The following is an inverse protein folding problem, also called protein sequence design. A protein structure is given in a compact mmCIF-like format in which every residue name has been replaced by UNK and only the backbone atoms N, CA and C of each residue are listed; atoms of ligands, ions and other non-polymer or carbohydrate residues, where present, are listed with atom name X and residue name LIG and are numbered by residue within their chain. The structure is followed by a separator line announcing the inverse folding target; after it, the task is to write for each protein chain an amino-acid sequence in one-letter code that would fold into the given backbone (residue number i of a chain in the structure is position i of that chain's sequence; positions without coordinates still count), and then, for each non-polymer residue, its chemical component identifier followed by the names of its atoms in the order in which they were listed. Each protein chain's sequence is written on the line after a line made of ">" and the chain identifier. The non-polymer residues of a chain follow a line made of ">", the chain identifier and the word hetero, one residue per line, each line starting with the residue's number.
data_IF_048001808937
#
_entry.id   IF_048001808937
#
_cell.length_a   1.000
_cell.length_b   1.000
_cell.length_c   1.000
_cell.angle_alpha   90.00
_cell.angle_beta   90.00
_cell.angle_gamma   90.00
#
_symmetry.space_group_name_H-M   'P 1'
#
loop_
_entity.id
_entity.type
_entity.pdbx_description
1 polymer ?
#
# COMPACT_ATOMS: atom_id res chain seq x y z
N UNK A 1 -1.08 12.92 7.78
CA UNK A 1 -2.15 13.33 6.82
C UNK A 1 -2.00 12.60 5.28
N UNK A 2 -3.27 12.26 4.60
CA UNK A 2 -3.39 11.47 3.32
C UNK A 2 -3.81 11.99 2.33
N UNK A 3 -4.35 13.25 2.33
CA UNK A 3 -4.93 14.29 1.42
C UNK A 3 -6.13 13.68 0.57
N UNK A 4 -7.17 12.75 0.98
CA UNK A 4 -7.82 11.73 -0.07
C UNK A 4 -7.85 10.93 -0.31
N UNK A 5 -6.03 10.69 -0.62
CA UNK A 5 -5.83 9.25 -0.78
C UNK A 5 -5.75 8.41 -0.45
N UNK A 6 -7.04 7.86 0.20
CA UNK A 6 -7.06 6.61 0.57
C UNK A 6 -7.97 5.90 -0.57
N UNK A 7 -7.65 4.20 -0.25
CA UNK A 7 -8.43 3.27 -0.68
C UNK A 7 -8.55 2.42 0.03
N UNK A 8 -9.91 1.34 -0.10
CA UNK A 8 -10.35 -0.08 0.33
C UNK A 8 -9.24 -0.69 -0.17
N UNK A 9 -8.44 -1.70 0.31
CA UNK A 9 -7.46 -2.81 -0.28
C UNK A 9 -8.24 -3.66 -1.04
N UNK A 10 -7.55 -4.30 -1.79
CA UNK A 10 -8.66 -4.89 -2.97
C UNK A 10 -8.33 -6.18 -2.72
N UNK A 11 -7.64 -7.13 -1.81
CA UNK A 11 -7.01 -8.25 -1.37
C UNK A 11 -7.73 -8.31 -0.11
N UNK A 12 -7.66 -7.13 0.90
CA UNK A 12 -8.45 -7.60 2.20
C UNK A 12 -9.36 -5.99 2.76
N UNK A 13 -10.51 -6.88 2.65
CA UNK A 13 -11.41 -6.17 2.40
C UNK A 13 -11.59 -5.08 3.68
N UNK A 14 -11.23 -6.03 5.06
CA UNK A 14 -11.45 -5.08 6.40
C UNK A 14 -10.41 -3.63 6.34
N UNK A 15 -9.33 -3.55 5.40
CA UNK A 15 -8.25 -2.70 5.56
C UNK A 15 -8.65 -1.70 4.28
N UNK A 16 -7.90 -0.23 4.89
CA UNK A 16 -8.09 1.08 4.18
C UNK A 16 -6.56 1.34 4.09
N UNK A 17 -5.91 1.61 3.14
CA UNK A 17 -4.72 1.69 2.30
C UNK A 17 -4.05 3.32 2.02
N UNK A 18 -2.97 3.98 1.96
CA UNK A 18 -2.70 4.95 1.06
C UNK A 18 -1.99 4.76 0.16
N UNK A 19 -2.61 5.22 -1.30
CA UNK A 19 -2.37 5.02 -2.44
C UNK A 19 -1.68 5.99 -2.92
N UNK A 20 -0.52 6.93 -2.35
CA UNK A 20 0.04 8.14 -3.21
C UNK A 20 1.23 7.14 -3.07
N UNK A 21 1.98 6.76 -2.58
CA UNK A 21 2.95 5.98 -2.45
C UNK A 21 2.98 4.40 -2.75
N UNK A 22 4.06 4.32 -3.92
CA UNK A 22 4.47 3.33 -3.90
C UNK A 22 5.80 2.68 -4.58
N UNK A 23 6.65 2.07 -3.95
CA UNK A 23 8.07 1.88 -4.98
C UNK A 23 8.24 1.66 -6.60
N UNK A 24 7.04 1.16 -6.83
CA UNK A 24 6.90 1.04 -8.30
C UNK A 24 5.68 1.63 -8.84
N UNK A 25 5.96 2.71 -9.61
CA UNK A 25 4.94 3.73 -10.34
C UNK A 25 3.76 3.17 -10.85
N UNK A 26 3.38 2.04 -11.52
CA UNK A 26 1.95 1.40 -11.68
C UNK A 26 1.88 -0.05 -10.51
N UNK A 27 2.51 0.48 -9.74
CA UNK A 27 1.53 -0.57 -8.52
C UNK A 27 0.87 0.38 -7.11
N UNK A 28 0.10 -0.03 -6.54
CA UNK A 28 -0.71 0.49 -5.67
C UNK A 28 -0.36 0.10 -4.49
N UNK A 29 0.72 -0.86 -4.21
CA UNK A 29 1.56 -1.18 -3.12
C UNK A 29 1.62 -0.26 -1.46
N UNK A 30 1.07 -0.45 -0.70
CA UNK A 30 0.59 1.00 -0.10
C UNK A 30 2.09 0.72 1.22
N UNK A 31 2.49 2.33 1.53
CA UNK A 31 3.81 2.41 2.34
C UNK A 31 2.98 1.93 3.70
N UNK A 32 1.81 1.97 4.19
CA UNK A 32 1.12 2.36 5.42
C UNK A 32 -0.48 1.56 5.33
N UNK A 33 -0.69 1.26 6.34
CA UNK A 33 -2.72 1.21 6.10
C UNK A 33 -2.79 1.22 7.21
N UNK A 34 -4.51 1.35 7.63
CA UNK A 34 -4.96 0.71 8.82
C UNK A 34 -5.97 -0.65 8.38
N UNK A 35 -6.09 -1.33 10.16
CA UNK A 35 -7.10 -2.77 10.10
C UNK A 35 -8.49 -2.41 10.90
N UNK A 36 -9.51 -2.52 10.04
CA UNK A 36 -10.39 -2.46 11.04
C UNK A 36 -10.97 -3.93 11.43
N UNK A 37 -11.98 -4.22 12.03
CA UNK A 37 -12.40 -5.42 12.94
C UNK A 37 -13.88 -5.41 12.53
N UNK A 38 -14.33 -6.17 11.81
CA UNK A 38 -16.04 -6.16 11.79
C UNK A 38 -16.41 -6.27 13.17
N UNK A 39 -17.44 -6.09 13.84
CA UNK A 39 -18.33 -5.96 14.99
C UNK A 39 -17.48 -5.34 15.91
N UNK A 40 -16.20 -4.41 15.95
CA UNK A 40 -15.74 -3.95 16.40
C UNK A 40 -16.62 -2.68 17.48
N UNK A 41 -16.90 -2.48 18.51
CA UNK A 41 -17.27 -1.21 18.94
C UNK A 41 -16.46 0.10 18.40
N UNK A 42 -17.72 1.35 18.50
CA UNK A 42 -17.28 2.31 16.88
C UNK A 42 -16.00 3.58 18.09
N UNK A 43 -15.28 2.77 19.12
CA UNK A 43 -14.25 3.53 19.63
C UNK A 43 -13.39 2.75 20.14
N UNK A 44 -13.57 1.29 19.47
CA UNK A 44 -12.11 0.38 19.18
C UNK A 44 -11.30 1.07 17.98
N UNK A 45 -9.84 0.84 18.40
CA UNK A 45 -9.12 1.77 18.06
C UNK A 45 -8.80 0.37 16.43
N UNK A 46 -8.63 1.36 15.93
CA UNK A 46 -7.91 0.31 14.69
C UNK A 46 -6.07 0.26 14.29
N UNK A 47 -6.09 -1.25 13.86
CA UNK A 47 -4.43 -1.21 14.01
C UNK A 47 -3.69 -0.53 13.19
N UNK A 48 -2.50 0.06 13.03
CA UNK A 48 -2.13 0.91 12.14
C UNK A 48 -0.64 0.13 11.64
N UNK A 49 -0.42 -0.46 10.91
CA UNK A 49 0.57 -1.06 9.65
C UNK A 49 1.18 -0.49 8.96
N UNK A 50 2.68 -0.69 8.97
CA UNK A 50 3.75 -0.24 8.02
C UNK A 50 4.19 -1.27 7.32
N UNK A 51 4.16 -0.84 5.86
CA UNK A 51 4.73 -2.54 5.11
C UNK A 51 6.34 -2.15 4.24
N UNK A 52 6.90 -2.13 5.28
CA UNK A 52 8.62 -2.11 5.14
C UNK A 52 8.64 -3.45 4.25
N UNK A 53 8.67 -3.43 2.82
CA UNK A 53 8.79 -4.65 1.33
C UNK A 53 9.88 -3.97 1.85
N UNK A 54 10.59 -4.82 1.53
CA UNK A 54 12.26 -4.74 0.84
C UNK A 54 12.97 -4.09 -0.22
N UNK A 55 13.06 -2.77 0.35
CA UNK A 55 13.55 -1.67 -1.15
C UNK A 55 14.20 -2.15 -2.21
N UNK A 56 15.33 -3.26 -1.70
CA UNK A 56 16.22 -3.51 -2.86
C UNK A 56 15.40 -4.69 -3.87
N UNK A 57 14.20 -5.21 -3.22
CA UNK A 57 13.67 -6.13 -4.56
C UNK A 57 12.70 -5.21 -5.30
N UNK A 58 11.85 -4.25 -4.72
CA UNK A 58 11.26 -2.96 -5.50
C UNK A 58 11.77 -2.37 -6.33
N UNK A 59 13.02 -2.11 -6.04
CA UNK A 59 13.96 -1.26 -6.88
C UNK A 59 14.30 -2.36 -8.50
N UNK A 60 14.51 -3.40 -8.07
CA UNK A 60 14.74 -4.15 -8.86
C UNK A 60 13.85 -4.48 -10.17
N UNK A 61 12.76 -4.44 -10.00
CA UNK A 61 11.49 -4.21 -10.82
C UNK A 61 11.23 -3.06 -11.61
N UNK A 62 11.75 -1.60 -10.83
CA UNK A 62 11.60 -0.50 -11.16
C UNK A 62 12.89 -0.50 -12.15
N UNK A 63 14.07 -1.11 -11.81
CA UNK A 63 15.17 -1.03 -12.91
C UNK A 63 15.05 -1.51 -14.54
N UNK A 64 14.20 -3.00 -14.18
CA UNK A 64 13.67 -3.65 -15.14
C UNK A 64 12.99 -2.58 -16.33
N UNK A 65 11.47 -2.17 -15.88
CA UNK A 65 11.52 -1.12 -16.28
C UNK A 65 12.14 0.49 -16.85
N UNK A 66 13.23 0.93 -16.60
CA UNK A 66 14.08 1.51 -17.10
C UNK A 66 14.56 0.72 -18.22
N UNK A 67 15.63 -0.42 -17.98
CA UNK A 67 16.45 -0.71 -18.93
C UNK A 67 15.69 -1.49 -19.94
N UNK A 68 14.47 -2.60 -19.60
CA UNK A 68 14.03 -3.48 -20.37
C UNK A 68 12.91 -2.68 -21.12
N UNK A 69 13.29 -1.60 -21.95
CA UNK A 69 11.86 -1.43 -22.90
C UNK A 69 11.94 -2.03 -24.26
N UNK A 70 11.24 -3.36 -24.18
CA UNK A 70 11.17 -4.24 -25.61
C UNK A 70 11.34 -3.61 -26.59
N UNK A 71 11.97 -3.84 -27.83
CA UNK A 71 12.01 -3.08 -28.72
C UNK A 71 10.84 -2.93 -29.66
#
# INVERSE_FOLDING_TARGET
>A
YSDGYVARDPIRPDRVIDVRYSFVPNEITPLWSIGLRPGAAPEAHVTFETHRESVRARLSDLWRMIVMTTP
#
